data_IF_156190483103
#
_entry.id   IF_156190483103
#
_cell.length_a   1.000
_cell.length_b   1.000
_cell.length_c   1.000
_cell.angle_alpha   90.00
_cell.angle_beta   90.00
_cell.angle_gamma   90.00
#
_symmetry.space_group_name_H-M   'P 1'
#
loop_
_entity.id
_entity.type
_entity.pdbx_description
1 polymer ?
#
# COMPACT_ATOMS: atom_id res chain seq x y z
N UNK A 1 -26.73 16.03 -64.50
CA UNK A 1 -25.37 16.10 -64.33
C UNK A 1 -24.71 16.13 -63.23
N UNK A 2 -24.73 14.99 -62.24
CA UNK A 2 -23.73 14.69 -61.33
C UNK A 2 -23.77 14.86 -59.91
N UNK A 3 -24.28 14.28 -59.39
CA UNK A 3 -24.63 14.01 -58.05
C UNK A 3 -23.38 13.68 -57.51
N UNK A 4 -23.43 14.87 -55.70
CA UNK A 4 -22.29 14.09 -55.07
C UNK A 4 -22.82 13.47 -53.92
N UNK A 5 -22.79 12.33 -53.38
CA UNK A 5 -22.76 12.01 -51.99
C UNK A 5 -22.46 12.80 -50.84
N UNK A 6 -23.25 13.05 -49.68
CA UNK A 6 -22.64 13.58 -48.45
C UNK A 6 -23.14 11.28 -47.50
N UNK A 7 -21.74 11.12 -47.11
CA UNK A 7 -22.19 9.99 -46.43
C UNK A 7 -20.60 9.52 -45.98
N UNK A 8 -20.55 9.42 -44.37
CA UNK A 8 -19.66 8.77 -43.42
C UNK A 8 -18.81 9.35 -42.55
N UNK A 9 -19.21 10.20 -42.01
CA UNK A 9 -18.62 10.80 -40.66
C UNK A 9 -18.87 9.91 -39.58
N UNK A 10 -20.30 9.22 -39.02
CA UNK A 10 -20.52 8.37 -38.00
C UNK A 10 -20.03 7.23 -37.41
N UNK A 11 -19.50 6.39 -38.78
CA UNK A 11 -19.04 5.33 -38.23
C UNK A 11 -17.27 5.08 -37.66
N UNK A 12 -16.49 5.61 -37.69
CA UNK A 12 -15.31 5.79 -37.50
C UNK A 12 -15.25 6.11 -35.84
N UNK A 13 -15.84 6.62 -35.22
CA UNK A 13 -15.76 7.10 -33.86
C UNK A 13 -16.24 6.10 -33.11
N UNK A 14 -17.47 5.11 -33.48
CA UNK A 14 -18.14 4.03 -32.40
C UNK A 14 -17.04 2.95 -32.59
N UNK A 15 -16.30 2.79 -33.56
CA UNK A 15 -15.07 1.46 -34.31
C UNK A 15 -13.90 1.55 -33.04
N UNK A 16 -13.47 3.16 -32.93
CA UNK A 16 -12.38 3.14 -32.41
C UNK A 16 -12.69 2.68 -30.68
N UNK A 17 -13.70 3.31 -30.33
CA UNK A 17 -14.73 3.15 -28.60
C UNK A 17 -14.76 1.94 -28.06
N UNK A 18 -14.83 1.06 -29.71
CA UNK A 18 -15.37 -0.73 -28.91
C UNK A 18 -13.77 -0.94 -29.00
N UNK A 19 -13.06 -0.75 -29.91
CA UNK A 19 -11.37 -1.12 -29.83
C UNK A 19 -10.71 -1.28 -28.56
N UNK A 20 -11.01 -0.07 -28.11
CA UNK A 20 -10.36 0.62 -26.96
C UNK A 20 -10.65 -0.29 -25.73
N UNK A 21 -11.92 -0.44 -26.16
CA UNK A 21 -12.96 -1.00 -24.81
C UNK A 21 -12.20 -3.05 -24.90
N UNK A 22 -12.23 -3.63 -26.10
CA UNK A 22 -11.55 -4.42 -26.41
C UNK A 22 -10.50 -5.04 -26.23
N UNK A 23 -9.51 -4.20 -26.51
CA UNK A 23 -8.09 -4.18 -25.64
C UNK A 23 -7.90 -4.02 -24.42
N UNK A 24 -8.88 -3.20 -23.81
CA UNK A 24 -8.20 -3.16 -22.18
C UNK A 24 -8.96 -4.52 -21.59
N UNK A 25 -10.08 -4.94 -22.12
CA UNK A 25 -10.30 -6.73 -22.25
C UNK A 25 -9.21 -7.75 -22.05
N UNK A 26 -8.43 -7.70 -23.68
CA UNK A 26 -7.32 -8.75 -23.37
C UNK A 26 -6.25 -8.42 -22.51
N UNK A 27 -6.02 -7.66 -21.38
CA UNK A 27 -5.66 -7.47 -20.55
C UNK A 27 -5.17 -8.68 -19.59
N UNK A 28 -6.36 -8.68 -19.35
CA UNK A 28 -7.03 -9.36 -18.57
C UNK A 28 -7.52 -10.75 -18.49
N UNK A 29 -7.31 -11.09 -19.64
CA UNK A 29 -8.11 -12.55 -20.43
C UNK A 29 -6.89 -13.11 -21.57
N UNK A 30 -5.55 -13.05 -21.18
CA UNK A 30 -4.96 -13.95 -21.51
C UNK A 30 -5.32 -15.34 -20.85
N UNK A 31 -5.81 -16.48 -21.26
CA UNK A 31 -6.24 -17.58 -21.15
C UNK A 31 -7.77 -17.58 -20.67
N UNK A 32 -8.31 -18.86 -19.25
CA UNK A 32 -9.06 -18.97 -19.11
C UNK A 32 -9.92 -17.70 -18.48
N UNK A 33 -11.32 -17.99 -18.50
CA UNK A 33 -12.10 -16.31 -17.76
C UNK A 33 -11.47 -16.88 -16.15
N UNK A 34 -11.71 -15.66 -15.19
CA UNK A 34 -11.35 -15.91 -14.27
C UNK A 34 -12.90 -16.33 -13.57
N UNK A 35 -12.64 -17.02 -12.25
CA UNK A 35 -13.99 -17.49 -11.44
C UNK A 35 -13.76 -16.96 -10.23
N UNK A 36 -14.39 -17.21 -9.45
CA UNK A 36 -14.73 -16.51 -8.12
C UNK A 36 -14.16 -17.36 -6.94
N UNK A 37 -13.52 -16.82 -6.25
CA UNK A 37 -12.91 -17.32 -5.31
C UNK A 37 -12.65 -17.16 -4.06
N UNK A 38 -12.30 -17.47 -3.00
CA UNK A 38 -12.07 -17.13 -1.36
C UNK A 38 -10.37 -17.24 -0.88
N UNK A 39 -9.90 -16.89 -0.99
CA UNK A 39 -8.26 -16.45 -0.43
C UNK A 39 -8.09 -16.09 0.45
N UNK A 40 -7.21 -16.52 1.09
CA UNK A 40 -6.72 -15.96 2.27
C UNK A 40 -5.23 -14.68 2.44
N UNK A 41 -5.49 -14.08 2.93
CA UNK A 41 -3.77 -13.09 2.54
C UNK A 41 -3.20 -12.84 4.02
N UNK A 42 -2.26 -12.91 3.95
CA UNK A 42 -1.26 -12.74 5.33
C UNK A 42 -0.10 -11.88 5.06
N UNK A 43 0.10 -11.14 5.76
CA UNK A 43 0.84 -10.15 5.95
C UNK A 43 1.96 -9.73 7.44
N UNK A 44 2.69 -9.67 6.97
CA UNK A 44 3.79 -9.27 8.00
C UNK A 44 4.75 -8.00 8.08
N UNK A 45 3.99 -6.81 8.67
CA UNK A 45 4.98 -6.01 8.26
C UNK A 45 6.55 -5.19 8.86
N UNK A 46 7.33 -4.47 8.25
CA UNK A 46 8.25 -3.77 8.91
C UNK A 46 8.04 -3.30 10.34
N UNK A 47 7.24 -2.97 10.48
CA UNK A 47 6.20 -2.35 11.70
C UNK A 47 6.98 -2.96 13.11
N UNK A 48 6.81 -4.76 12.49
CA UNK A 48 6.96 -5.64 13.76
C UNK A 48 5.92 -5.51 14.70
N UNK A 49 4.71 -5.04 14.29
CA UNK A 49 3.54 -4.97 15.07
C UNK A 49 2.81 -6.53 15.49
N UNK A 50 2.75 -7.21 14.29
CA UNK A 50 2.31 -8.87 14.17
C UNK A 50 1.67 -8.99 13.27
N UNK A 51 0.94 -10.13 13.30
CA UNK A 51 -0.10 -10.61 11.56
C UNK A 51 -0.58 -10.28 11.29
N UNK A 52 -0.85 -9.47 9.96
CA UNK A 52 -2.52 -9.23 9.64
C UNK A 52 -3.13 -10.75 8.76
N UNK A 53 -4.36 -11.11 8.90
CA UNK A 53 -4.76 -11.88 8.19
C UNK A 53 -6.28 -11.55 7.49
N UNK A 54 -6.71 -11.64 6.34
CA UNK A 54 -7.55 -11.61 5.81
C UNK A 54 -8.48 -12.85 5.21
N UNK A 55 -9.47 -12.88 5.23
CA UNK A 55 -10.48 -13.89 4.23
C UNK A 55 -11.23 -12.76 3.09
N UNK A 56 -10.69 -13.48 1.84
CA UNK A 56 -11.62 -12.00 0.91
C UNK A 56 -12.11 -12.74 -0.45
N UNK A 57 -13.12 -12.98 -0.68
CA UNK A 57 -13.70 -13.39 -1.58
C UNK A 57 -13.79 -12.44 -2.84
N UNK A 58 -13.10 -12.66 -3.70
CA UNK A 58 -12.84 -11.67 -5.50
C UNK A 58 -13.77 -12.35 -5.88
N UNK A 59 -14.67 -11.45 -6.79
CA UNK A 59 -15.26 -12.19 -7.98
C UNK A 59 -15.36 -11.36 -8.81
N UNK A 60 -14.63 -11.81 -10.25
CA UNK A 60 -14.86 -10.96 -11.77
C UNK A 60 -15.89 -10.39 -12.13
N UNK A 61 -15.91 -9.25 -12.37
CA UNK A 61 -16.78 -8.20 -12.92
C UNK A 61 -16.26 -7.90 -14.30
N UNK A 62 -17.00 -7.38 -15.57
CA UNK A 62 -16.67 -7.41 -16.50
C UNK A 62 -15.41 -6.62 -17.26
N UNK A 63 -15.30 -5.35 -16.01
CA UNK A 63 -13.80 -4.77 -16.43
C UNK A 63 -13.56 -4.08 -15.05
N UNK A 64 -13.90 -5.13 -14.44
CA UNK A 64 -13.61 -4.83 -12.55
C UNK A 64 -13.24 -6.18 -12.12
N UNK A 65 -12.63 -6.15 -10.85
CA UNK A 65 -12.57 -7.57 -9.77
C UNK A 65 -12.61 -7.05 -8.24
N UNK A 66 -14.45 -7.02 -8.01
CA UNK A 66 -14.70 -7.10 -6.72
C UNK A 66 -14.08 -7.72 -5.35
N UNK A 67 -13.83 -7.03 -4.15
CA UNK A 67 -13.07 -7.54 -2.96
C UNK A 67 -14.34 -7.60 -2.21
N UNK A 68 -14.81 -8.87 -1.91
CA UNK A 68 -15.77 -8.73 -0.32
C UNK A 68 -14.47 -9.13 0.85
N UNK A 69 -14.66 -8.58 2.05
CA UNK A 69 -13.62 -9.06 3.30
C UNK A 69 -14.60 -9.60 3.51
N UNK A 70 -14.25 -10.58 4.23
CA UNK A 70 -15.46 -11.78 5.24
C UNK A 70 -14.97 -11.84 6.72
N UNK A 71 -13.89 -11.62 6.86
CA UNK A 71 -12.75 -11.28 7.86
C UNK A 71 -11.75 -11.05 7.91
N UNK A 72 -11.31 -10.07 9.21
CA UNK A 72 -10.20 -9.64 9.45
C UNK A 72 -9.19 -9.52 10.85
N UNK A 73 -8.30 -10.04 10.84
CA UNK A 73 -7.83 -9.65 12.26
C UNK A 73 -6.07 -9.51 11.91
N UNK A 74 -6.19 -9.13 13.72
CA UNK A 74 -4.24 -8.58 13.62
C UNK A 74 -3.78 -9.35 14.83
N UNK A 75 -3.14 -10.20 14.39
CA UNK A 75 -2.35 -10.82 15.76
C UNK A 75 -0.89 -10.33 16.31
N UNK A 76 -0.71 -9.89 17.22
CA UNK A 76 -0.05 -8.90 18.30
C UNK A 76 1.13 -9.95 18.20
N UNK A 77 2.60 -10.00 17.58
CA UNK A 77 3.66 -10.36 18.57
C UNK A 77 3.57 -10.18 19.61
N UNK A 78 4.07 -11.86 20.17
CA UNK A 78 4.92 -11.34 21.97
C UNK A 78 5.53 -10.69 21.62
N UNK A 79 6.28 -10.27 22.80
CA UNK A 79 7.17 -9.19 23.17
C UNK A 79 8.99 -10.11 22.79
N UNK A 80 8.82 -11.33 22.85
CA UNK A 80 10.12 -12.52 23.08
C UNK A 80 9.88 -12.92 20.60
N UNK A 81 8.54 -12.87 20.40
CA UNK A 81 8.66 -13.26 19.15
C UNK A 81 9.23 -11.36 18.48
N UNK A 82 9.02 -10.48 18.88
CA UNK A 82 9.42 -8.95 18.23
C UNK A 82 10.84 -8.68 18.39
N UNK A 83 11.40 -9.45 19.34
CA UNK A 83 12.85 -8.92 20.04
C UNK A 83 13.52 -9.76 18.95
N UNK A 84 13.27 -11.42 18.51
CA UNK A 84 13.85 -12.02 17.48
C UNK A 84 13.79 -12.11 16.00
N UNK A 85 12.73 -11.25 15.54
CA UNK A 85 12.45 -10.59 14.33
C UNK A 85 13.51 -9.62 14.16
N UNK A 86 13.19 -8.44 15.63
CA UNK A 86 14.53 -7.64 15.25
C UNK A 86 15.81 -8.15 14.93
N UNK A 87 16.37 -8.83 16.42
CA UNK A 87 17.87 -9.42 15.57
C UNK A 87 18.17 -10.19 14.46
N UNK A 88 16.63 -10.68 13.66
CA UNK A 88 17.07 -11.13 12.30
C UNK A 88 17.06 -9.89 11.40
N UNK A 89 16.58 -8.57 12.11
CA UNK A 89 16.86 -7.67 10.74
C UNK A 89 18.03 -7.36 11.01
N UNK A 90 18.46 -7.05 12.02
CA UNK A 90 20.12 -6.53 11.95
C UNK A 90 21.34 -7.01 11.86
N UNK A 91 21.03 -8.75 11.42
CA UNK A 91 21.91 -9.60 11.80
C UNK A 91 21.87 -10.78 12.56
N UNK A 92 21.72 -12.34 11.80
CA UNK A 92 21.86 -13.37 13.33
C UNK A 92 22.57 -14.68 12.44
N UNK A 93 22.89 -15.46 13.40
CA UNK A 93 22.95 -16.82 12.68
C UNK A 93 22.43 -17.41 11.87
N UNK A 94 22.82 -18.20 10.89
CA UNK A 94 22.09 -19.13 9.74
C UNK A 94 21.10 -20.00 10.55
N UNK A 95 21.65 -20.49 11.63
CA UNK A 95 20.43 -21.29 12.22
C UNK A 95 19.79 -20.86 13.19
N UNK A 96 19.64 -19.62 13.64
CA UNK A 96 18.34 -18.97 13.76
C UNK A 96 17.61 -18.14 12.76
N UNK A 97 18.61 -17.83 11.76
CA UNK A 97 17.31 -17.64 10.35
C UNK A 97 16.60 -18.72 9.65
N UNK A 98 16.97 -20.00 9.92
CA UNK A 98 16.46 -21.16 9.60
C UNK A 98 14.95 -21.25 10.62
N UNK A 99 15.65 -21.54 12.18
CA UNK A 99 14.36 -21.91 12.90
C UNK A 99 13.50 -20.46 12.73
N UNK A 100 13.55 -19.74 12.99
CA UNK A 100 12.87 -18.40 12.81
C UNK A 100 11.48 -18.47 11.54
N UNK A 101 12.25 -18.72 10.38
CA UNK A 101 11.84 -18.75 9.40
C UNK A 101 11.03 -19.50 9.02
N UNK A 102 10.80 -21.05 9.46
CA UNK A 102 9.74 -22.44 10.32
C UNK A 102 8.59 -22.04 11.30
N UNK A 103 9.06 -21.35 12.41
CA UNK A 103 7.99 -20.79 13.32
C UNK A 103 7.52 -19.90 12.86
N UNK A 104 7.69 -18.89 12.10
CA UNK A 104 7.14 -17.50 11.14
C UNK A 104 5.95 -18.43 10.92
N UNK A 105 6.36 -19.35 10.02
CA UNK A 105 5.63 -20.06 8.76
C UNK A 105 4.45 -21.04 10.05
N UNK A 106 4.68 -21.24 11.00
CA UNK A 106 3.29 -21.88 12.49
C UNK A 106 3.04 -20.46 12.50
N UNK A 107 3.43 -19.09 13.09
CA UNK A 107 2.53 -18.48 13.50
C UNK A 107 1.77 -17.98 12.33
N UNK A 108 1.86 -17.92 11.39
CA UNK A 108 1.00 -17.16 9.92
C UNK A 108 0.31 -18.41 9.69
N UNK A 109 0.26 -19.71 9.93
CA UNK A 109 -0.46 -20.55 9.69
C UNK A 109 -1.55 -21.02 11.24
N UNK A 110 -1.05 -20.64 12.46
CA UNK A 110 -2.11 -20.16 13.32
C UNK A 110 -3.15 -18.88 13.00
N UNK A 111 -2.65 -17.65 12.54
CA UNK A 111 -2.97 -16.77 12.04
C UNK A 111 -4.40 -16.67 10.90
N UNK A 112 -4.05 -17.83 9.98
CA UNK A 112 -4.51 -18.03 8.69
C UNK A 112 -5.90 -19.33 9.04
N UNK A 113 -5.73 -19.96 10.31
CA UNK A 113 -6.80 -20.77 10.92
C UNK A 113 -8.01 -19.98 11.75
N UNK A 114 -7.27 -18.81 12.48
CA UNK A 114 -8.16 -18.36 13.36
C UNK A 114 -9.21 -17.28 12.59
N UNK A 115 -8.38 -16.82 11.02
CA UNK A 115 -9.23 -15.59 10.60
C UNK A 115 -10.79 -16.66 9.34
N UNK A 116 -10.34 -17.42 9.34
CA UNK A 116 -11.25 -18.76 8.78
C UNK A 116 -12.18 -19.25 9.31
N UNK A 117 -11.64 -18.99 11.07
CA UNK A 117 -12.87 -19.42 11.60
C UNK A 117 -13.80 -18.24 12.09
N UNK A 118 -13.15 -17.01 12.04
CA UNK A 118 -13.77 -15.83 12.12
C UNK A 118 -14.60 -15.64 10.83
N UNK A 119 -14.54 -16.11 9.71
CA UNK A 119 -15.03 -15.77 8.44
C UNK A 119 -16.37 -17.03 8.39
N UNK A 120 -16.21 -18.16 9.03
CA UNK A 120 -17.34 -19.31 9.33
C UNK A 120 -16.79 -20.07 7.98
N UNK A 121 -15.42 -20.33 7.31
CA UNK A 121 -15.37 -20.49 5.77
C UNK A 121 -14.43 -22.04 5.92
N UNK A 122 -14.91 -22.68 5.69
CA UNK A 122 -14.39 -24.32 5.39
C UNK A 122 -13.41 -24.16 4.72
N UNK A 123 -11.84 -24.44 5.21
CA UNK A 123 -10.57 -24.88 4.35
C UNK A 123 -10.81 -25.76 2.77
N UNK A 124 -11.92 -26.51 2.92
CA UNK A 124 -12.32 -26.95 1.55
C UNK A 124 -12.37 -26.02 0.36
N UNK A 125 -13.00 -24.62 0.78
CA UNK A 125 -14.00 -23.64 0.01
C UNK A 125 -12.49 -22.76 -0.75
N UNK A 126 -11.76 -22.62 0.14
CA UNK A 126 -10.79 -21.85 0.05
C UNK A 126 -9.40 -22.07 -1.12
N UNK A 127 -9.50 -20.78 -1.63
CA UNK A 127 -8.49 -21.66 -3.40
C UNK A 127 -7.44 -21.59 -3.13
N UNK A 128 -6.58 -20.70 -2.07
CA UNK A 128 -4.96 -20.39 -1.67
C UNK A 128 -5.18 -19.50 -0.64
N UNK A 129 -3.95 -19.77 0.04
CA UNK A 129 -3.44 -18.84 1.06
C UNK A 129 -2.52 -18.20 0.24
N UNK A 130 -2.26 -17.01 0.73
CA UNK A 130 -1.13 -15.37 0.15
C UNK A 130 -0.43 -15.13 1.40
N UNK A 131 1.09 -16.08 1.13
CA UNK A 131 1.56 -15.32 2.33
C UNK A 131 2.98 -14.41 1.88
N UNK A 132 2.69 -13.56 2.19
CA UNK A 132 3.91 -12.19 2.33
C UNK A 132 4.77 -12.69 2.98
N UNK A 133 4.94 -12.99 4.41
CA UNK A 133 5.73 -13.57 5.20
C UNK A 133 6.11 -12.01 5.51
N UNK A 134 7.43 -12.17 6.65
CA UNK A 134 8.62 -10.81 7.30
C UNK A 134 9.66 -10.55 6.28
N UNK A 135 9.19 -9.34 5.45
CA UNK A 135 10.86 -9.07 4.96
C UNK A 135 11.98 -8.95 5.91
N UNK A 136 12.82 -9.79 5.78
CA UNK A 136 14.05 -10.18 6.69
C UNK A 136 15.41 -8.89 5.75
N UNK A 137 15.22 -9.00 4.39
CA UNK A 137 16.02 -8.45 3.57
C UNK A 137 15.57 -7.69 2.71
N UNK A 138 15.50 -6.47 2.07
CA UNK A 138 15.15 -6.02 0.72
C UNK A 138 16.24 -5.31 0.16
N UNK A 139 16.90 -5.46 -0.82
CA UNK A 139 17.96 -4.30 -1.34
C UNK A 139 17.17 -4.38 -2.87
N UNK A 140 16.58 -2.94 -3.09
CA UNK A 140 15.79 -3.17 -4.56
C UNK A 140 17.05 -2.93 -5.49
N UNK A 141 16.19 -3.55 -6.68
CA UNK A 141 17.17 -3.98 -7.94
C UNK A 141 17.98 -5.05 -7.91
N UNK A 142 18.29 -6.09 -6.81
CA UNK A 142 19.52 -6.66 -6.25
C UNK A 142 18.54 -8.12 -5.71
N UNK A 143 18.07 -8.16 -4.54
CA UNK A 143 17.74 -9.04 -3.85
C UNK A 143 16.52 -9.16 -2.90
N UNK A 144 16.04 -9.99 -2.36
CA UNK A 144 14.85 -9.82 -1.74
C UNK A 144 14.63 -11.25 -1.04
N UNK A 145 14.34 -10.88 0.59
CA UNK A 145 14.27 -11.81 1.18
C UNK A 145 12.64 -11.78 2.51
N UNK A 146 11.77 -12.77 2.20
CA UNK A 146 10.96 -13.39 3.29
C UNK A 146 10.48 -14.39 3.51
N UNK A 147 10.77 -14.35 5.16
CA UNK A 147 10.22 -15.21 6.02
C UNK A 147 9.05 -15.87 5.80
N UNK A 148 8.69 -16.87 6.69
CA UNK A 148 7.56 -17.74 6.85
C UNK A 148 7.45 -18.44 6.21
N UNK A 149 7.72 -20.20 6.29
CA UNK A 149 8.27 -21.26 5.46
C UNK A 149 6.66 -21.45 4.91
N UNK A 150 6.45 -21.04 3.67
CA UNK A 150 5.22 -21.79 3.01
C UNK A 150 4.93 -23.37 3.13
N UNK A 151 5.60 -24.23 3.12
CA UNK A 151 5.45 -25.41 3.31
C UNK A 151 5.06 -26.09 4.51
N UNK A 152 5.22 -25.28 5.37
CA UNK A 152 4.95 -25.17 7.13
C UNK A 152 3.34 -24.51 6.88
N UNK A 153 3.04 -23.77 6.46
CA UNK A 153 1.87 -23.15 5.97
C UNK A 153 0.83 -23.98 5.51
N UNK A 154 1.49 -24.70 4.35
CA UNK A 154 0.41 -25.97 3.76
C UNK A 154 0.13 -27.18 4.51
N UNK A 155 1.23 -27.43 5.07
CA UNK A 155 1.52 -28.67 5.77
C UNK A 155 0.05 -28.65 7.38
N UNK A 156 0.31 -27.05 7.93
CA UNK A 156 -0.89 -27.39 8.81
C UNK A 156 -2.06 -27.26 8.97
N UNK A 157 -2.46 -26.15 7.30
CA UNK A 157 -3.75 -25.65 7.24
C UNK A 157 -4.42 -26.79 6.31
N UNK A 158 -3.79 -27.41 5.49
CA UNK A 158 -3.91 -28.09 4.27
C UNK A 158 -4.54 -27.50 3.02
N UNK A 159 -3.86 -26.18 2.67
CA UNK A 159 -4.28 -25.47 2.13
C UNK A 159 -2.91 -24.78 1.08
N UNK A 160 -3.01 -24.74 -0.11
CA UNK A 160 -2.04 -24.48 -0.79
C UNK A 160 -1.63 -22.91 -1.07
N UNK A 161 -0.14 -22.77 -0.72
CA UNK A 161 0.22 -21.39 -0.36
C UNK A 161 1.02 -20.73 -1.55
N UNK A 162 0.75 -19.78 -1.69
CA UNK A 162 1.40 -18.70 -2.91
C UNK A 162 2.52 -17.71 -1.76
N UNK A 163 3.37 -17.52 -2.00
CA UNK A 163 4.61 -17.00 -1.53
C UNK A 163 5.86 -16.11 -1.95
N UNK A 164 6.33 -15.69 -1.97
CA UNK A 164 7.55 -15.00 -2.52
C UNK A 164 7.23 -14.10 -3.61
N UNK A 165 6.21 -13.17 -3.23
CA UNK A 165 5.61 -11.92 -4.29
C UNK A 165 6.23 -11.23 -4.73
N UNK A 166 7.60 -11.02 -4.35
CA UNK A 166 9.10 -9.84 -4.24
C UNK A 166 9.97 -10.14 -5.51
N UNK A 167 10.06 -11.46 -5.36
CA UNK A 167 11.16 -12.68 -5.86
C UNK A 167 11.46 -12.06 -7.23
N UNK A 168 10.30 -12.42 -7.95
CA UNK A 168 9.79 -11.77 -9.67
C UNK A 168 9.58 -11.20 -10.31
N UNK A 169 9.74 -9.80 -9.41
CA UNK A 169 9.79 -8.76 -9.89
C UNK A 169 11.03 -8.39 -9.95
N UNK A 170 12.06 -8.54 -8.91
CA UNK A 170 13.16 -7.83 -8.60
C UNK A 170 14.06 -9.04 -9.65
N UNK A 171 13.57 -10.05 -10.09
CA UNK A 171 14.32 -11.09 -11.35
C UNK A 171 13.86 -10.79 -12.69
N UNK A 172 12.92 -9.89 -12.22
CA UNK A 172 12.65 -9.14 -14.22
C UNK A 172 13.11 -7.33 -14.24
N UNK A 173 14.15 -6.95 -13.38
CA UNK A 173 14.70 -5.94 -12.90
C UNK A 173 13.53 -4.78 -12.28
N UNK A 174 13.05 -5.34 -11.60
CA UNK A 174 12.29 -4.02 -10.98
C UNK A 174 12.46 -3.79 -9.24
N UNK A 175 12.00 -3.45 -8.84
CA UNK A 175 12.32 -2.85 -7.32
C UNK A 175 11.85 -3.77 -6.17
N UNK A 176 10.83 -4.61 -6.46
CA UNK A 176 10.09 -5.83 -5.96
C UNK A 176 8.86 -5.13 -4.75
N UNK A 177 9.31 -3.86 -5.01
CA UNK A 177 8.42 -2.79 -4.06
C UNK A 177 8.00 -1.45 -5.08
N UNK A 178 6.60 -0.73 -4.90
CA UNK A 178 5.43 -1.47 -3.86
C UNK A 178 4.88 -2.21 -5.03
N UNK A 179 4.25 -2.84 -4.16
CA UNK A 179 3.53 -4.27 -5.13
C UNK A 179 1.86 -3.98 -4.66
N UNK A 180 1.20 -3.24 -3.45
CA UNK A 180 0.21 -2.81 -3.42
C UNK A 180 -0.83 -2.24 -4.48
N UNK A 181 0.09 -1.44 -5.49
CA UNK A 181 -0.84 -0.63 -6.54
C UNK A 181 -1.25 -1.46 -7.54
N UNK A 182 -0.88 -2.91 -7.49
CA UNK A 182 -2.02 -3.89 -8.00
C UNK A 182 -3.94 -3.75 -7.99
N UNK A 183 -3.42 -3.93 -6.47
CA UNK A 183 -5.38 -4.39 -6.00
C UNK A 183 -5.68 -2.57 -5.55
N UNK A 184 -4.79 -1.58 -6.00
CA UNK A 184 -5.37 -0.26 -5.78
C UNK A 184 -5.99 0.08 -7.23
N UNK A 185 -5.42 -0.66 -8.36
CA UNK A 185 -6.05 -0.57 -9.50
C UNK A 185 -7.22 -1.30 -9.99
N UNK A 186 -6.71 -2.62 -9.26
CA UNK A 186 -8.12 -3.53 -9.95
C UNK A 186 -9.19 -3.62 -8.84
N UNK A 187 -9.19 -3.00 -7.49
CA UNK A 187 -9.99 -2.83 -6.73
C UNK A 187 -10.49 -1.76 -6.08
N UNK A 188 -9.96 -0.55 -6.57
CA UNK A 188 -10.05 0.73 -5.82
C UNK A 188 -10.11 1.60 -6.99
N UNK A 189 -10.40 1.42 -8.16
CA UNK A 189 -10.54 2.29 -9.07
C UNK A 189 -12.02 2.84 -9.20
N UNK A 190 -11.87 4.30 -9.97
CA UNK A 190 -12.86 4.89 -10.27
C UNK A 190 -13.36 4.70 -11.90
N UNK A 191 -14.76 4.45 -12.05
CA UNK A 191 -14.88 3.89 -13.72
C UNK A 191 -14.74 4.97 -14.71
N UNK A 192 -15.01 6.32 -13.40
CA UNK A 192 -14.72 7.47 -15.16
C UNK A 192 -13.98 8.30 -14.45
N UNK A 193 -13.26 7.94 -13.54
CA UNK A 193 -12.30 9.48 -12.72
C UNK A 193 -10.85 9.10 -12.19
N UNK A 194 -9.94 9.66 -12.64
CA UNK A 194 -8.52 9.29 -11.66
C UNK A 194 -8.67 9.25 -10.33
N UNK A 195 -7.97 8.44 -9.79
CA UNK A 195 -8.07 8.56 -8.07
C UNK A 195 -7.01 8.19 -7.78
N UNK A 196 -6.42 9.05 -6.69
CA UNK A 196 -5.24 8.99 -5.98
C UNK A 196 -5.58 8.16 -4.76
N UNK A 197 -4.82 7.17 -4.43
CA UNK A 197 -4.58 6.27 -3.33
C UNK A 197 -3.42 6.72 -2.24
N UNK A 198 -4.17 7.80 -1.36
CA UNK A 198 -2.66 7.93 -0.56
C UNK A 198 -2.53 7.75 1.05
N UNK A 199 -1.62 6.37 1.27
CA UNK A 199 -1.42 5.73 2.51
C UNK A 199 -0.55 6.93 3.30
N UNK A 200 -0.80 6.82 4.44
CA UNK A 200 -0.25 7.79 5.95
C UNK A 200 0.26 6.75 6.58
N UNK A 201 0.74 5.85 5.93
CA UNK A 201 1.70 5.03 7.35
C UNK A 201 3.12 6.02 8.02
N UNK A 202 4.13 5.24 8.11
CA UNK A 202 5.15 5.98 8.36
C UNK A 202 5.58 7.09 7.70
N UNK A 203 5.71 6.38 6.45
CA UNK A 203 6.12 7.10 5.64
C UNK A 203 4.75 7.02 4.38
N UNK A 204 4.90 8.72 3.45
CA UNK A 204 3.43 8.93 3.10
C UNK A 204 3.73 8.02 1.59
N UNK A 205 2.83 7.63 1.16
CA UNK A 205 3.00 7.06 -0.58
C UNK A 205 1.73 7.19 -1.35
N UNK A 206 2.03 7.46 -2.51
CA UNK A 206 0.76 7.47 -3.19
C UNK A 206 0.53 6.90 -4.47
N UNK A 207 -0.40 5.97 -4.87
CA UNK A 207 -0.54 5.30 -6.67
C UNK A 207 -1.85 6.17 -6.82
N UNK A 208 -1.28 6.55 -7.92
CA UNK A 208 -2.59 7.19 -9.21
C UNK A 208 -2.71 6.22 -9.72
N UNK A 209 -3.96 6.49 -9.91
CA UNK A 209 -4.80 5.22 -10.74
C UNK A 209 -6.00 5.78 -11.65
N UNK A 210 -5.71 5.64 -13.09
CA UNK A 210 -6.47 5.71 -13.80
C UNK A 210 -8.22 5.23 -13.57
N UNK A 211 -9.01 6.41 -14.44
CA UNK A 211 -10.35 5.79 -14.48
C UNK A 211 -10.28 4.65 -15.21
N UNK A 212 -11.35 3.39 -14.72
CA UNK A 212 -10.81 2.30 -15.17
C UNK A 212 -9.86 1.27 -14.99
N UNK A 213 -9.39 1.62 -13.83
CA UNK A 213 -7.84 0.87 -14.02
C UNK A 213 -7.28 0.57 -14.81
N UNK A 214 -7.03 1.13 -15.38
CA UNK A 214 -5.90 0.52 -16.72
C UNK A 214 -4.23 0.81 -16.13
N UNK A 215 -3.67 -0.52 -15.92
CA UNK A 215 -2.81 -0.96 -15.18
C UNK A 215 -1.61 -0.23 -15.82
N UNK A 216 -1.14 0.18 -17.77
CA UNK A 216 -0.49 1.22 -18.20
C UNK A 216 -0.12 2.69 -17.26
N UNK A 217 -1.48 3.19 -16.92
CA UNK A 217 -1.16 4.32 -16.26
C UNK A 217 -1.03 4.59 -14.84
N UNK A 218 -1.28 3.80 -14.38
CA UNK A 218 -0.71 3.58 -12.91
C UNK A 218 0.81 4.02 -12.35
N UNK A 219 1.01 4.76 -11.79
CA UNK A 219 1.95 4.71 -10.92
C UNK A 219 2.00 5.16 -9.34
N UNK A 220 3.37 4.63 -8.52
CA UNK A 220 3.52 5.24 -7.16
C UNK A 220 4.99 5.93 -6.80
N UNK A 221 4.82 6.29 -5.88
CA UNK A 221 5.93 6.88 -5.26
C UNK A 221 5.62 7.61 -4.02
N UNK A 222 6.76 7.75 -3.04
CA UNK A 222 6.50 8.30 -1.55
C UNK A 222 6.60 9.73 -1.83
N UNK A 223 5.66 10.39 -0.90
CA UNK A 223 5.60 11.91 -1.18
C UNK A 223 6.24 12.45 0.08
N UNK A 224 6.63 11.82 0.97
CA UNK A 224 7.02 12.34 2.36
C UNK A 224 6.71 11.73 3.71
N UNK A 225 7.22 12.22 4.79
CA UNK A 225 6.82 11.99 5.86
C UNK A 225 5.14 11.72 5.84
N UNK A 226 5.00 10.50 6.97
CA UNK A 226 3.41 9.98 6.99
C UNK A 226 3.25 10.45 8.42
N UNK A 227 2.91 9.61 8.96
CA UNK A 227 2.78 10.41 10.59
C UNK A 227 3.98 9.76 11.57
N UNK A 228 4.98 9.18 10.70
CA UNK A 228 6.28 9.32 11.78
C UNK A 228 7.01 10.27 12.08
N UNK A 229 6.67 11.37 11.48
CA UNK A 229 7.48 12.49 12.03
C UNK A 229 6.38 12.93 13.36
N UNK A 230 5.41 12.85 12.97
CA UNK A 230 4.06 13.39 14.28
C UNK A 230 4.26 12.76 14.94
N UNK A 231 3.92 11.60 15.58
CA UNK A 231 4.26 10.44 16.27
C UNK A 231 5.83 10.85 16.63
N UNK A 232 6.91 10.70 16.00
CA UNK A 232 8.06 11.12 16.78
C UNK A 232 8.58 12.05 17.64
N UNK A 233 7.95 13.52 16.93
CA UNK A 233 7.87 14.51 17.83
C UNK A 233 6.91 14.48 19.00
N UNK A 234 5.81 13.95 18.78
CA UNK A 234 5.05 13.52 20.06
C UNK A 234 5.47 13.28 21.06
N UNK A 235 5.76 11.97 20.82
CA UNK A 235 6.74 11.29 21.69
C UNK A 235 7.96 11.72 22.65
N UNK A 236 8.63 12.95 21.80
CA UNK A 236 9.74 13.58 22.06
C UNK A 236 9.60 14.83 23.09
N UNK A 237 8.30 14.99 22.73
CA UNK A 237 7.80 15.99 23.69
C UNK A 237 6.38 16.20 24.64
N UNK A 238 5.58 14.57 24.39
CA UNK A 238 4.50 13.96 25.59
C UNK A 238 5.15 12.59 25.46
N UNK A 239 6.27 12.80 26.15
CA UNK A 239 6.54 10.71 26.16
C UNK A 239 5.23 9.91 26.66
N UNK A 240 4.63 10.21 27.28
CA UNK A 240 3.26 9.50 27.86
C UNK A 240 2.09 9.05 26.94
N UNK A 241 2.04 9.77 25.38
CA UNK A 241 1.43 9.69 24.71
C UNK A 241 2.42 9.06 23.64
N UNK A 242 2.09 7.73 22.83
CA UNK A 242 2.42 7.29 21.52
C UNK A 242 2.58 7.71 20.27
N UNK A 243 1.37 8.88 20.33
CA UNK A 243 1.31 9.66 18.81
C UNK A 243 0.62 10.67 19.45
N UNK A 244 -0.47 11.82 19.00
CA UNK A 244 -1.57 12.75 19.05
C UNK A 244 -2.45 11.90 18.68
N UNK A 245 -3.51 11.65 19.69
CA UNK A 245 -4.59 11.06 20.04
C UNK A 245 -5.90 11.86 19.09
N UNK A 246 -6.55 11.41 18.14
CA UNK A 246 -7.35 12.42 17.60
C UNK A 246 -7.02 13.46 17.23
N UNK A 247 -5.33 14.00 16.89
CA UNK A 247 -4.80 15.05 16.19
C UNK A 247 -5.23 16.01 17.36
N UNK A 248 -5.60 15.62 19.09
CA UNK A 248 -6.27 16.76 20.05
C UNK A 248 -4.86 18.14 20.09
N UNK A 249 -3.59 17.90 20.20
CA UNK A 249 -2.82 18.34 20.01
C UNK A 249 -2.41 19.32 19.16
N UNK A 250 -2.41 19.39 17.98
CA UNK A 250 -1.95 19.48 16.50
C UNK A 250 -3.28 20.15 16.55
N UNK A 251 -4.68 20.26 16.73
CA UNK A 251 -6.12 21.16 16.92
C UNK A 251 -5.79 22.53 17.56
N UNK A 252 -5.13 22.48 18.49
CA UNK A 252 -5.07 23.41 20.08
C UNK A 252 -3.56 24.23 19.31
N UNK A 253 -2.65 23.42 18.61
CA UNK A 253 -1.63 24.74 18.10
C UNK A 253 -1.64 25.59 16.63
N UNK A 254 -0.61 26.32 16.27
CA UNK A 254 -0.84 26.97 14.91
C UNK A 254 0.37 26.43 13.99
N UNK A 255 0.45 25.71 13.34
CA UNK A 255 2.06 25.31 12.72
C UNK A 255 2.83 26.58 12.29
N UNK A 256 4.14 26.52 12.45
CA UNK A 256 4.93 27.23 11.41
C UNK A 256 5.35 27.21 10.26
N UNK A 257 4.59 27.99 9.17
CA UNK A 257 5.22 27.99 8.18
C UNK A 257 6.03 28.11 7.53
N UNK A 258 6.92 28.86 8.22
CA UNK A 258 8.35 29.04 7.73
C UNK A 258 9.73 28.11 8.03
N UNK A 259 8.85 27.32 9.23
CA UNK A 259 9.54 25.96 9.42
C UNK A 259 9.05 24.92 8.05
N UNK A 260 7.86 24.60 7.87
CA UNK A 260 7.40 24.06 6.44
C UNK A 260 8.07 24.35 5.46
N UNK A 261 8.71 25.43 4.83
CA UNK A 261 8.53 25.99 3.89
C UNK A 261 10.18 25.26 3.51
N UNK A 262 10.95 26.07 5.07
CA UNK A 262 12.22 25.24 4.64
C UNK A 262 12.82 23.58 5.40
N UNK A 263 11.92 22.83 5.62
CA UNK A 263 11.65 21.63 5.43
C UNK A 263 11.44 21.09 4.48
N UNK A 264 10.51 21.51 3.18
CA UNK A 264 10.77 21.10 1.82
C UNK A 264 11.32 21.35 1.08
N UNK A 265 12.21 22.60 1.48
CA UNK A 265 13.39 22.96 0.27
C UNK A 265 14.16 21.66 0.43
N UNK A 266 14.30 20.87 1.27
CA UNK A 266 15.25 19.67 1.02
C UNK A 266 15.13 18.94 -0.38
N UNK A 267 16.10 18.68 -0.94
CA UNK A 267 16.45 17.82 -2.15
C UNK A 267 15.36 16.38 -2.03
N UNK A 268 15.25 15.94 -1.28
CA UNK A 268 14.04 15.01 -1.70
C UNK A 268 13.18 15.38 -1.64
N UNK A 269 12.45 16.57 -1.79
CA UNK A 269 10.96 16.59 -1.84
C UNK A 269 11.05 17.45 -3.11
N UNK A 270 12.25 17.63 -3.85
CA UNK A 270 12.47 18.22 -5.48
C UNK A 270 12.57 17.11 -6.21
N UNK A 271 12.69 16.38 -5.68
CA UNK A 271 13.11 15.00 -6.52
C UNK A 271 12.25 14.47 -7.26
N UNK A 272 12.41 14.05 -8.90
CA UNK A 272 11.21 13.40 -9.07
C UNK A 272 10.87 12.35 -9.38
N UNK A 273 9.62 11.41 -9.34
CA UNK A 273 9.23 10.15 -9.49
C UNK A 273 10.17 9.27 -10.59
N UNK A 274 10.58 7.90 -10.04
CA UNK A 274 10.55 7.62 -9.23
C UNK A 274 11.05 7.80 -8.05
N UNK A 275 10.78 7.54 -6.87
CA UNK A 275 11.53 8.09 -5.95
C UNK A 275 10.54 7.08 -4.56
N UNK A 276 11.61 6.65 -3.62
CA UNK A 276 11.34 5.98 -2.48
C UNK A 276 11.87 6.51 -1.17
N UNK A 277 11.96 6.69 -0.09
CA UNK A 277 12.51 6.85 1.09
C UNK A 277 12.17 5.69 2.53
N UNK A 278 12.77 5.65 3.11
CA UNK A 278 12.06 4.69 4.65
C UNK A 278 12.82 5.78 6.17
N UNK A 279 12.85 4.93 6.92
CA UNK A 279 13.26 5.66 8.22
C UNK A 279 15.01 6.49 8.38
N UNK A 280 15.48 6.16 7.57
CA UNK A 280 16.73 6.86 7.41
C UNK A 280 16.80 8.03 6.59
N UNK A 281 15.59 8.91 6.15
CA UNK A 281 15.61 10.03 5.70
C UNK A 281 14.73 10.77 7.75
N UNK A 282 13.53 9.93 7.74
CA UNK A 282 13.13 10.56 8.75
C UNK A 282 13.43 10.32 9.95
N UNK A 283 14.62 10.49 10.53
CA UNK A 283 15.28 10.16 11.69
C UNK A 283 14.96 10.75 12.81
N UNK A 284 14.95 10.37 13.79
CA UNK A 284 15.02 11.01 15.13
C UNK A 284 15.77 12.58 15.32
N UNK A 285 16.86 12.73 14.36
CA UNK A 285 17.66 13.49 14.63
C UNK A 285 16.73 15.03 13.87
N UNK A 286 15.93 14.66 12.49
CA UNK A 286 15.22 15.17 12.15
C UNK A 286 14.12 15.78 12.60
N UNK A 287 13.57 14.79 13.79
CA UNK A 287 12.09 15.06 14.37
C UNK A 287 12.82 16.51 15.61
N UNK A 288 14.17 16.00 16.62
CA UNK A 288 14.87 17.21 16.88
C UNK A 288 14.66 18.37 15.88
N UNK A 289 15.43 18.21 14.92
CA UNK A 289 15.63 19.70 14.10
C UNK A 289 14.06 20.48 13.59
N UNK A 290 13.56 19.37 13.49
CA UNK A 290 11.85 20.41 13.46
C UNK A 290 11.28 21.01 14.65
N UNK A 291 11.30 20.33 16.46
CA UNK A 291 10.98 21.05 17.23
C UNK A 291 12.03 22.07 17.77
N UNK A 292 13.63 22.05 17.26
CA UNK A 292 14.64 23.31 17.35
C UNK A 292 14.17 24.40 16.46
N UNK A 293 14.17 24.06 14.99
CA UNK A 293 13.71 24.97 14.20
C UNK A 293 12.17 25.50 14.08
N UNK A 294 11.37 24.80 14.89
CA UNK A 294 9.91 25.34 15.26
C UNK A 294 9.81 26.89 16.36
N UNK A 295 10.73 25.63 17.36
CA UNK A 295 11.38 26.71 19.17
C UNK A 295 12.30 28.30 18.55
N UNK A 296 12.72 27.90 17.69
CA UNK A 296 13.77 29.70 17.26
C UNK A 296 13.27 30.51 16.02
N UNK A 297 11.78 30.18 15.44
CA UNK A 297 11.37 30.48 14.34
C UNK A 297 10.25 31.24 14.81
N UNK A 298 9.69 30.61 15.75
CA UNK A 298 7.94 30.64 16.01
C UNK A 298 7.63 30.82 17.32
N UNK A 299 8.70 30.68 18.27
CA UNK A 299 8.64 30.14 20.06
C UNK A 299 7.33 29.72 19.92
N UNK A 300 7.49 28.26 19.17
CA UNK A 300 6.02 27.63 19.51
C UNK A 300 5.96 26.88 20.35
N UNK A 301 5.24 26.44 21.04
CA UNK A 301 4.71 25.97 21.88
C UNK A 301 4.73 24.21 21.49
N UNK A 302 4.59 23.42 22.43
CA UNK A 302 4.60 22.23 21.87
C UNK A 302 3.17 21.66 20.92
N UNK A 303 2.07 21.98 21.59
CA UNK A 303 1.17 21.99 20.33
C UNK A 303 1.09 22.67 18.65
N UNK A 304 1.94 23.69 19.18
CA UNK A 304 2.05 24.22 17.56
C UNK A 304 3.36 23.41 17.03
N UNK A 305 4.47 23.03 17.51
CA UNK A 305 5.81 22.01 17.12
C UNK A 305 4.51 20.60 16.27
N UNK A 306 3.56 20.01 17.12
CA UNK A 306 2.80 18.76 16.87
C UNK A 306 2.09 19.64 14.98
N UNK A 307 1.22 20.83 15.64
CA UNK A 307 0.59 21.11 14.21
C UNK A 307 1.68 21.51 13.06
N UNK A 308 3.16 22.10 13.30
CA UNK A 308 3.91 22.30 12.37
C UNK A 308 4.26 20.93 11.91
N UNK A 309 4.30 19.88 12.64
CA UNK A 309 4.60 18.21 11.98
C UNK A 309 3.24 17.83 10.98
N UNK A 310 2.13 18.06 11.09
CA UNK A 310 1.19 18.04 10.55
C UNK A 310 0.98 18.58 9.09
N UNK A 311 0.88 19.85 9.48
CA UNK A 311 1.44 20.76 8.55
C UNK A 311 2.43 20.16 7.46
N UNK A 312 3.21 20.03 8.08
CA UNK A 312 4.67 19.47 7.07
C UNK A 312 3.79 18.23 6.00
N UNK A 313 3.68 17.47 7.16
CA UNK A 313 3.23 15.93 6.02
C UNK A 313 2.07 16.33 5.52
N UNK A 314 0.76 17.09 5.64
CA UNK A 314 0.14 17.69 4.42
C UNK A 314 0.34 18.52 3.52
N UNK A 315 1.42 19.10 3.26
CA UNK A 315 1.78 20.36 2.36
C UNK A 315 3.21 19.19 1.53
N UNK A 316 3.76 18.52 2.11
CA UNK A 316 4.65 17.66 1.60
C UNK A 316 3.56 16.84 0.72
N UNK A 317 2.56 16.40 0.91
CA UNK A 317 1.36 15.30 -0.23
C UNK A 317 0.94 16.80 -1.02
N UNK A 318 0.86 17.68 -0.89
CA UNK A 318 0.13 18.95 -2.20
C UNK A 318 1.16 18.66 -3.19
N UNK A 319 2.32 19.42 -2.04
CA UNK A 319 3.71 19.50 -3.17
C UNK A 319 4.27 18.86 -4.48
N UNK A 320 4.17 17.46 -3.82
CA UNK A 320 4.12 15.97 -4.62
C UNK A 320 2.88 16.10 -5.59
N UNK A 321 1.21 16.52 -4.99
CA UNK A 321 0.46 16.80 -6.41
C UNK A 321 0.86 17.56 -6.82
N UNK A 322 1.41 19.36 -6.88
CA UNK A 322 1.42 20.01 -7.68
C UNK A 322 2.27 19.51 -8.58
N UNK A 323 3.65 18.92 -8.10
CA UNK A 323 5.25 18.54 -8.81
C UNK A 323 5.02 17.54 -9.70
N UNK A 324 4.09 16.74 -9.42
CA UNK A 324 4.08 14.99 -10.36
C UNK A 324 3.23 14.56 -10.82
N UNK A 325 1.94 15.14 -10.33
CA UNK A 325 0.93 14.53 -10.56
C UNK A 325 0.11 15.42 -11.56
N UNK A 326 -0.28 15.28 -12.86
CA UNK A 326 -0.19 16.48 -13.88
C UNK A 326 -1.68 15.23 -14.18
N UNK A 327 -1.92 14.26 -14.16
CA UNK A 327 -3.31 13.94 -14.29
C UNK A 327 -4.61 14.59 -13.45
N UNK A 328 -5.67 13.99 -13.87
CA UNK A 328 -6.66 15.05 -13.36
C UNK A 328 -7.70 14.54 -12.59
N UNK A 329 -6.65 14.15 -11.17
CA UNK A 329 -7.46 13.22 -10.26
C UNK A 329 -8.25 14.19 -9.63
N UNK A 330 -9.46 13.07 -9.36
CA UNK A 330 -10.74 14.00 -9.14
C UNK A 330 -10.93 13.55 -7.69
N UNK A 331 -10.46 12.55 -6.82
CA UNK A 331 -10.65 11.85 -5.74
C UNK A 331 -9.15 11.56 -5.26
N UNK A 332 -9.22 11.98 -3.59
CA UNK A 332 -7.59 11.50 -2.79
C UNK A 332 -8.57 10.13 -2.19
N UNK A 333 -8.23 9.04 -1.93
CA UNK A 333 -9.00 8.16 -1.12
C UNK A 333 -7.47 8.02 -0.04
N UNK A 334 -7.61 8.44 1.81
CA UNK A 334 -6.62 8.25 2.08
C UNK A 334 -6.77 6.75 3.36
N UNK A 335 -5.55 6.26 3.70
CA UNK A 335 -5.38 5.36 4.42
C UNK A 335 -4.24 5.08 5.19
N UNK A 336 -4.21 3.69 5.86
CA UNK A 336 -3.24 3.70 6.72
C UNK A 336 -3.49 4.45 8.23
N UNK A 337 -2.38 4.55 9.16
CA UNK A 337 -2.82 5.18 10.49
C UNK A 337 -2.93 6.38 10.92
N UNK A 338 -2.58 6.91 10.08
CA UNK A 338 -2.87 8.88 9.29
C UNK A 338 -4.33 9.31 9.42
N UNK A 339 -5.00 8.10 8.76
CA UNK A 339 -6.26 8.06 7.96
C UNK A 339 -6.89 8.44 9.41
N UNK A 340 -6.45 8.23 10.48
CA UNK A 340 -7.43 8.18 11.70
C UNK A 340 -6.83 9.59 12.75
N UNK A 341 -6.29 10.21 11.98
CA UNK A 341 -5.66 11.64 12.80
C UNK A 341 -6.59 12.67 12.08
N UNK A 342 -7.46 13.25 12.42
CA UNK A 342 -8.73 13.83 11.55
C UNK A 342 -7.73 15.13 11.24
N UNK A 343 -7.37 16.12 12.46
CA UNK A 343 -6.33 17.10 11.73
C UNK A 343 -5.52 16.92 11.26
N UNK A 344 -5.16 15.54 10.77
CA UNK A 344 -4.03 15.55 9.42
C UNK A 344 -4.59 15.42 8.29
N UNK A 345 -5.48 14.48 8.30
CA UNK A 345 -7.40 14.71 7.07
C UNK A 345 -7.40 15.87 6.48
N UNK A 346 -7.97 16.81 7.68
CA UNK A 346 -8.67 17.86 7.55
C UNK A 346 -7.33 18.85 6.58
N UNK A 347 -6.26 18.57 7.31
CA UNK A 347 -5.20 19.44 6.68
C UNK A 347 -4.76 18.94 5.33
N UNK A 348 -4.47 18.14 4.92
CA UNK A 348 -5.09 17.85 3.35
C UNK A 348 -5.64 17.99 2.11
N UNK A 349 -7.08 17.98 2.89
CA UNK A 349 -8.27 17.90 2.16
C UNK A 349 -8.08 19.72 2.10
N UNK A 350 -8.18 20.69 2.70
CA UNK A 350 -7.58 22.21 2.66
C UNK A 350 -6.71 22.36 1.74
N UNK A 351 -5.65 21.74 1.60
CA UNK A 351 -4.62 21.87 0.60
C UNK A 351 -4.89 21.66 -0.52
N UNK A 352 -5.45 20.08 -1.04
CA UNK A 352 -5.72 19.70 -2.09
C UNK A 352 -7.28 20.41 -2.75
N UNK A 353 -7.84 21.08 -2.38
CA UNK A 353 -8.58 21.35 -2.89
C UNK A 353 -8.55 22.13 -4.33
N UNK A 354 -9.36 21.78 -5.01
CA UNK A 354 -10.85 21.56 -4.67
C UNK A 354 -10.88 20.10 -4.90
N UNK A 355 -9.65 18.92 -5.09
CA UNK A 355 -10.24 17.45 -4.83
C UNK A 355 -10.80 16.96 -3.51
N UNK A 356 -11.94 16.09 -3.67
CA UNK A 356 -12.34 15.35 -2.54
C UNK A 356 -10.91 14.72 -2.28
N UNK A 357 -11.20 14.75 -0.54
CA UNK A 357 -10.54 13.74 0.31
C UNK A 357 -11.17 12.89 0.90
N UNK A 358 -11.32 11.75 0.73
CA UNK A 358 -12.39 10.47 1.22
C UNK A 358 -11.39 9.53 1.81
N UNK A 359 -11.86 8.95 3.28
CA UNK A 359 -10.92 7.54 3.87
C UNK A 359 -11.42 6.51 3.02
N UNK A 360 -10.21 5.61 3.34
CA UNK A 360 -10.56 4.03 2.61
C UNK A 360 -11.89 3.82 3.40
N UNK A 361 -11.85 3.83 4.94
CA UNK A 361 -12.95 2.70 5.32
C UNK A 361 -14.33 3.57 4.97
N UNK A 362 -13.92 4.47 4.71
CA UNK A 362 -15.77 4.97 3.94
C UNK A 362 -16.52 4.67 2.87
N UNK A 363 -15.12 4.16 1.84
CA UNK A 363 -15.60 3.63 0.66
C UNK A 363 -15.68 1.90 0.28
N UNK A 364 -14.76 1.36 1.51
CA UNK A 364 -14.67 0.10 0.98
C UNK A 364 -14.48 -1.09 2.02
N UNK A 365 -13.14 -1.20 2.68
CA UNK A 365 -13.71 -1.90 3.83
C UNK A 365 -12.88 -1.35 5.02
N UNK A 366 -12.45 -2.00 6.07
CA UNK A 366 -11.23 -1.46 6.86
C UNK A 366 -9.93 -1.49 6.70
N UNK A 367 -9.43 -0.27 6.62
CA UNK A 367 -7.89 0.01 5.71
C UNK A 367 -6.66 -0.78 6.42
N UNK A 368 -6.89 -1.23 7.37
CA UNK A 368 -6.07 -2.42 8.11
C UNK A 368 -5.99 -3.41 7.48
N UNK A 369 -7.30 -4.05 6.75
CA UNK A 369 -7.22 -5.30 6.07
C UNK A 369 -6.52 -4.89 4.71
N UNK A 370 -6.37 -3.30 4.33
CA UNK A 370 -5.98 -3.33 2.86
C UNK A 370 -4.71 -4.02 2.21
N UNK A 371 -3.95 -4.05 3.61
CA UNK A 371 -2.45 -4.86 3.08
C UNK A 371 -2.50 -6.55 2.65
N UNK A 372 -3.49 -7.18 3.62
CA UNK A 372 -3.29 -8.66 3.41
C UNK A 372 -4.47 -8.85 2.65
N UNK A 373 -5.36 -8.01 2.17
CA UNK A 373 -6.05 -8.09 0.78
C UNK A 373 -5.77 -8.28 -0.55
N UNK A 374 -4.56 -7.41 -0.72
CA UNK A 374 -3.63 -7.27 -1.83
C UNK A 374 -2.70 -8.46 -2.03
N UNK A 375 -2.63 -8.87 -1.03
CA UNK A 375 -1.56 -10.14 -0.98
C UNK A 375 -2.82 -11.42 -1.17
N UNK A 376 -3.85 -11.40 -0.89
CA UNK A 376 -5.05 -12.20 -0.96
C UNK A 376 -5.36 -12.13 -2.74
N UNK A 377 -5.46 -10.38 -3.31
CA UNK A 377 -5.82 -10.51 -4.56
C UNK A 377 -4.44 -11.08 -5.56
N UNK A 378 -3.19 -11.16 -5.05
CA UNK A 378 -2.01 -11.26 -5.61
C UNK A 378 -1.94 -12.66 -6.02
N UNK A 379 -1.93 -13.38 -4.57
CA UNK A 379 -2.43 -15.08 -4.51
C UNK A 379 -3.85 -15.43 -5.62
N UNK A 380 -4.81 -14.76 -5.49
CA UNK A 380 -5.50 -15.18 -6.59
C UNK A 380 -5.54 -15.13 -8.17
N UNK A 381 -4.54 -13.81 -8.46
CA UNK A 381 -4.46 -13.68 -9.55
C UNK A 381 -2.91 -14.76 -10.08
N UNK A 382 -2.42 -15.13 -8.98
CA UNK A 382 -1.10 -16.50 -9.13
C UNK A 382 -1.76 -17.36 -9.76
N UNK A 383 -3.00 -17.93 -8.95
CA UNK A 383 -3.63 -18.99 -9.15
C UNK A 383 -4.34 -18.97 -10.39
N UNK A 384 -5.20 -18.02 -11.03
CA UNK A 384 -5.48 -17.75 -12.04
C UNK A 384 -4.52 -17.56 -13.23
N UNK A 385 -2.91 -17.51 -13.25
CA UNK A 385 -2.67 -17.89 -13.98
C UNK A 385 -1.89 -16.24 -14.49
N UNK A 386 -2.61 -15.26 -14.05
CA UNK A 386 -2.50 -13.83 -14.39
C UNK A 386 -1.16 -12.75 -13.52
N UNK A 387 -0.70 -11.98 -13.99
CA UNK A 387 0.19 -11.03 -13.91
C UNK A 387 0.13 -10.16 -12.52
N UNK A 388 0.59 -10.32 -11.51
CA UNK A 388 0.54 -9.04 -9.99
C UNK A 388 1.15 -8.00 -10.22
N UNK A 389 2.07 -7.57 -10.73
CA UNK A 389 2.90 -6.34 -10.68
C UNK A 389 2.60 -5.38 -12.13
N UNK A 390 2.94 -3.92 -11.41
CA UNK A 390 1.98 -2.59 -12.40
C UNK A 390 4.11 -2.26 -12.45
N UNK A 391 4.41 -2.60 -13.67
CA UNK A 391 6.03 -2.20 -14.31
C UNK A 391 6.11 -0.48 -14.05
N UNK A 392 5.50 0.02 -13.97
CA UNK A 392 5.17 1.55 -13.51
C UNK A 392 5.49 1.77 -12.63
N UNK A 393 5.33 1.34 -11.69
CA UNK A 393 5.27 1.39 -10.16
C UNK A 393 6.67 0.70 -9.73
N UNK A 394 7.13 -0.86 -10.16
CA UNK A 394 8.04 -1.09 -9.73
C UNK A 394 9.90 -0.82 -10.65
N UNK A 395 9.23 -0.64 -11.90
CA UNK A 395 10.41 -0.68 -13.16
C UNK A 395 10.62 -1.59 -13.35
N UNK A 396 9.83 -3.13 -13.51
CA UNK A 396 10.09 -3.98 -13.85
C UNK A 396 10.00 -3.95 -15.12
N UNK A 397 10.63 -4.44 -16.20
CA UNK A 397 10.86 -4.87 -17.65
C UNK A 397 9.90 -5.18 -18.31
N UNK A 398 8.38 -5.80 -17.71
CA UNK A 398 7.02 -5.90 -18.23
C UNK A 398 6.74 -6.90 -16.98
N UNK A 399 5.12 -7.42 -17.20
CA UNK A 399 4.37 -7.65 -16.62
C UNK A 399 4.29 -9.53 -16.29
N UNK A 400 5.00 -9.48 -14.77
CA UNK A 400 4.87 -10.67 -14.36
C UNK A 400 4.02 -11.94 -13.33
N UNK A 401 3.42 -12.72 -13.63
CA UNK A 401 2.88 -13.78 -12.27
C UNK A 401 3.85 -13.78 -11.60
N UNK A 402 3.44 -13.22 -10.17
CA UNK A 402 4.03 -13.11 -9.12
C UNK A 402 3.63 -13.88 -7.97
N UNK A 403 5.07 -14.96 -7.17
CA UNK A 403 4.73 -15.75 -6.13
C UNK A 403 5.43 -17.23 -6.65
N UNK A 404 5.31 -18.04 -5.98
CA UNK A 404 5.31 -19.50 -5.72
C UNK A 404 4.75 -20.08 -5.46
N UNK A 405 4.20 -21.29 -5.36
CA UNK A 405 3.52 -22.19 -5.50
C UNK A 405 3.80 -23.52 -4.58
N UNK A 406 3.55 -23.79 -2.79
CA UNK A 406 3.45 -24.63 -2.10
C UNK A 406 2.26 -25.12 -2.03
N UNK A 407 2.17 -26.59 -2.88
CA UNK A 407 0.85 -27.85 -2.33
C UNK A 407 0.58 -27.97 -1.14
N UNK A 408 -0.49 -28.51 -0.73
CA UNK A 408 -1.16 -28.98 0.49
C UNK A 408 -0.73 -30.16 0.45
#
# INVERSE_FOLDING_TARGET
MLFRSSGSASATVHVTALRTASARMSQLTEGRPLAPAVVVGLMSGTSLDGISAAVARFVPGVDHISAELLAFRSFSYTREQRERLLRALEGTSPTEYCRLNFELGAWLSDAAVAVLADAGISREDVRAIASHGQTVWHEPGHSTWQFGEPAVIAERTGIGVVSDFRVRDVAAGGQGAPLVPIADALLFHDVGRWRALQNLGGIGNVTIVPAGGALEGVRAFDTGPGVGVIDGVTRILVPELPYDVDGKLARRGRACDAVVRELLAEPYFAAPPPKSTGRELFTRSYMERVIALSRAKCDATTEDIIATAVALTAESIADAFRRFIPEPVAEVVVSGGGARNPALVEAIAARLAPVVVTRFDDLFFDAEAKEAVAFALMGYLFVEGRSANVPGATGARGRRLLGKWSPA
#
